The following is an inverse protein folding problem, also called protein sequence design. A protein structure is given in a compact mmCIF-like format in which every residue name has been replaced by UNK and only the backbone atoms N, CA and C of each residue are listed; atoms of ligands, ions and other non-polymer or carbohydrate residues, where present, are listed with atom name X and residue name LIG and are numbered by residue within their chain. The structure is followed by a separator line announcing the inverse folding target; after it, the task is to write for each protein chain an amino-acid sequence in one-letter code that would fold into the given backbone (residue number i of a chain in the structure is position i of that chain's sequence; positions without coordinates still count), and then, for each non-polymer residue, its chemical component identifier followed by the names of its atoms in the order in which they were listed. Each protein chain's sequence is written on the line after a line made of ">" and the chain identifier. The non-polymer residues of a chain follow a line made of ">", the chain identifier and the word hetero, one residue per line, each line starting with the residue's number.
data_IF_003090280851
#
_entry.id   IF_003090280851
#
_cell.length_a   1.000
_cell.length_b   1.000
_cell.length_c   1.000
_cell.angle_alpha   90.00
_cell.angle_beta   90.00
_cell.angle_gamma   90.00
#
_symmetry.space_group_name_H-M   'P 1'
#
loop_
_entity.id
_entity.type
_entity.pdbx_description
1 polymer ?
#
# COMPACT_ATOMS: atom_id res chain seq x y z
N UNK A 1 -19.32 -32.90 -15.18
CA UNK A 1 -19.44 -32.62 -13.65
C UNK A 1 -18.15 -31.36 -13.23
N UNK A 2 -17.75 -30.64 -14.49
CA UNK A 2 -18.07 -29.36 -14.11
C UNK A 2 -17.60 -28.86 -12.52
N UNK A 3 -16.31 -28.49 -12.51
CA UNK A 3 -15.48 -27.27 -11.91
C UNK A 3 -13.89 -27.14 -11.44
N UNK A 4 -13.74 -26.53 -13.07
CA UNK A 4 -13.37 -25.38 -13.02
C UNK A 4 -12.57 -24.99 -12.07
N UNK A 5 -11.38 -24.50 -12.15
CA UNK A 5 -10.56 -23.44 -12.52
C UNK A 5 -10.78 -22.49 -11.79
N UNK A 6 -9.87 -21.79 -11.47
CA UNK A 6 -9.57 -20.25 -10.88
C UNK A 6 -10.19 -20.21 -9.28
N UNK A 7 -9.15 -20.06 -8.38
CA UNK A 7 -8.82 -18.87 -7.45
C UNK A 7 -7.80 -19.13 -6.91
N UNK A 8 -6.46 -18.57 -7.54
CA UNK A 8 -5.48 -17.88 -7.17
C UNK A 8 -5.47 -17.01 -6.10
N UNK A 9 -5.03 -16.57 -5.24
CA UNK A 9 -5.67 -15.29 -4.73
C UNK A 9 -5.49 -15.14 -3.05
N UNK A 10 -5.05 -15.66 -2.60
CA UNK A 10 -4.69 -15.06 -0.76
C UNK A 10 -5.26 -16.14 0.46
N UNK A 11 -5.04 -16.87 0.35
CA UNK A 11 -4.60 -17.48 1.86
C UNK A 11 -3.67 -17.17 3.15
N UNK A 12 -4.07 -17.08 4.04
CA UNK A 12 -3.47 -16.39 5.34
C UNK A 12 -2.81 -15.20 5.02
N UNK A 13 -3.33 -14.36 5.53
CA UNK A 13 -2.68 -12.63 5.39
C UNK A 13 -2.21 -12.21 7.20
N UNK A 14 -0.73 -12.70 6.81
CA UNK A 14 -0.28 -12.69 8.49
C UNK A 14 0.32 -10.59 8.49
N UNK A 15 -0.40 -10.34 9.45
CA UNK A 15 -0.42 -8.97 9.35
C UNK A 15 0.96 -8.25 9.18
N UNK A 16 2.15 -8.96 9.54
CA UNK A 16 3.48 -8.35 8.29
C UNK A 16 3.61 -8.81 7.20
N UNK A 17 2.71 -9.27 6.56
CA UNK A 17 3.17 -9.47 4.79
C UNK A 17 1.46 -8.27 4.49
N UNK A 18 1.29 -7.83 5.09
CA UNK A 18 -0.28 -7.21 4.73
C UNK A 18 0.13 -5.75 4.57
N UNK A 19 0.93 -5.45 5.59
CA UNK A 19 1.42 -4.08 6.22
C UNK A 19 2.58 -4.13 4.72
N UNK A 20 3.39 -4.74 4.40
CA UNK A 20 4.40 -4.78 3.72
C UNK A 20 3.74 -4.83 2.43
N UNK A 21 2.78 -5.45 1.74
CA UNK A 21 2.14 -5.41 0.43
C UNK A 21 1.33 -4.26 0.43
N UNK A 22 0.73 -3.76 1.44
CA UNK A 22 -0.02 -2.39 1.48
C UNK A 22 0.79 -1.17 1.10
N UNK A 23 1.97 -1.11 1.58
CA UNK A 23 2.67 -0.41 1.86
C UNK A 23 3.44 -0.20 0.36
N UNK A 24 4.07 -1.58 0.06
CA UNK A 24 3.99 -1.65 -1.84
C UNK A 24 2.80 -1.15 -2.83
N UNK A 25 1.60 -1.30 -2.42
CA UNK A 25 0.95 -1.22 -3.14
C UNK A 25 0.71 0.46 -3.18
N UNK A 26 0.70 1.25 -1.84
CA UNK A 26 1.25 2.31 -2.24
C UNK A 26 1.66 3.58 -2.67
N UNK A 27 2.89 2.98 -2.28
CA UNK A 27 3.68 3.06 -2.95
C UNK A 27 3.90 3.50 -4.68
N UNK A 28 3.41 2.17 -5.30
CA UNK A 28 3.45 1.92 -6.90
C UNK A 28 2.22 2.68 -7.11
N UNK A 29 0.71 3.22 -6.64
CA UNK A 29 -0.31 4.33 -6.88
C UNK A 29 0.59 5.58 -7.06
N UNK A 30 1.01 5.60 -5.71
CA UNK A 30 1.76 6.67 -5.75
C UNK A 30 2.83 7.38 -6.99
N UNK A 31 3.23 6.99 -7.12
CA UNK A 31 4.30 6.52 -8.03
C UNK A 31 4.02 6.39 -9.74
N UNK A 32 2.57 5.94 -9.43
CA UNK A 32 2.18 5.79 -10.84
C UNK A 32 1.33 6.83 -11.23
N UNK A 33 0.29 7.37 -10.49
CA UNK A 33 -0.65 8.61 -10.52
C UNK A 33 0.47 9.55 -10.83
N UNK A 34 1.64 9.89 -9.92
CA UNK A 34 2.71 10.97 -9.57
C UNK A 34 3.04 11.03 -11.55
N UNK A 35 3.94 9.97 -12.04
CA UNK A 35 4.45 9.78 -12.82
C UNK A 35 3.52 10.18 -14.52
N UNK A 36 2.47 10.28 -14.53
CA UNK A 36 1.47 10.60 -14.98
C UNK A 36 1.40 12.34 -15.32
N UNK A 37 1.80 12.97 -13.73
CA UNK A 37 2.00 14.72 -14.17
C UNK A 37 3.30 15.17 -13.91
N UNK A 38 4.14 14.49 -14.35
CA UNK A 38 5.38 14.80 -14.57
C UNK A 38 5.72 15.36 -16.02
N UNK A 39 4.64 14.97 -16.73
CA UNK A 39 4.48 15.96 -17.98
C UNK A 39 4.26 17.38 -17.93
N UNK A 40 3.68 17.63 -16.47
CA UNK A 40 3.06 19.34 -16.33
C UNK A 40 4.20 20.19 -15.68
N UNK A 41 4.69 19.47 -14.53
CA UNK A 41 5.43 19.80 -13.45
C UNK A 41 6.17 18.85 -12.37
N UNK A 42 7.20 18.82 -11.97
CA UNK A 42 7.99 18.12 -11.28
C UNK A 42 7.86 18.15 -9.56
N UNK A 43 7.19 19.52 -9.65
CA UNK A 43 6.65 19.98 -8.11
C UNK A 43 5.52 18.45 -7.70
N UNK A 44 4.66 18.62 -8.31
CA UNK A 44 3.86 17.71 -8.49
C UNK A 44 3.62 16.53 -8.39
N UNK A 45 4.50 15.70 -9.29
CA UNK A 45 5.20 14.69 -9.18
C UNK A 45 5.78 14.35 -7.69
N UNK A 46 6.33 15.20 -7.50
CA UNK A 46 7.13 15.11 -5.91
C UNK A 46 6.48 15.30 -4.57
N UNK A 47 5.38 16.00 -4.97
CA UNK A 47 4.09 16.48 -3.99
C UNK A 47 3.07 15.30 -4.12
N UNK A 48 3.11 14.48 -4.84
CA UNK A 48 2.45 13.22 -4.84
C UNK A 48 2.86 11.88 -4.31
N UNK A 49 3.72 11.45 -5.00
CA UNK A 49 5.35 10.68 -4.22
C UNK A 49 5.44 11.05 -2.90
N UNK A 50 5.20 12.13 -1.84
CA UNK A 50 5.48 12.52 -1.11
C UNK A 50 4.03 12.43 0.15
N UNK A 51 3.24 12.54 -0.39
CA UNK A 51 1.65 12.32 0.08
C UNK A 51 1.29 11.27 -0.17
N UNK A 52 1.66 10.26 -1.07
CA UNK A 52 1.65 9.21 -1.01
C UNK A 52 1.86 7.83 -0.27
N UNK A 53 3.35 8.22 -0.18
CA UNK A 53 4.32 7.87 0.89
C UNK A 53 3.78 8.34 2.34
N UNK A 54 3.82 9.80 2.82
CA UNK A 54 3.22 10.02 3.57
C UNK A 54 1.73 9.53 4.68
N UNK A 55 0.96 8.98 3.19
CA UNK A 55 -0.32 8.50 3.85
C UNK A 55 0.07 6.85 3.92
N UNK A 56 1.03 6.31 2.78
CA UNK A 56 1.26 4.83 3.23
C UNK A 56 1.99 4.30 4.80
N UNK A 57 2.58 4.95 4.96
CA UNK A 57 3.56 5.13 6.18
C UNK A 57 3.12 5.53 7.36
N UNK A 58 2.26 6.81 7.43
CA UNK A 58 1.14 7.14 8.29
C UNK A 58 -0.01 5.81 8.53
N UNK A 59 -0.73 5.09 7.60
CA UNK A 59 -1.44 4.16 7.85
C UNK A 59 -0.96 2.43 8.54
N UNK A 60 0.10 2.44 8.22
CA UNK A 60 1.33 1.44 8.26
C UNK A 60 1.67 1.67 10.08
N UNK A 61 2.16 3.33 10.39
CA UNK A 61 2.59 3.30 11.71
C UNK A 61 1.43 3.56 12.95
N UNK A 62 -0.17 3.92 12.29
CA UNK A 62 -0.98 3.49 13.36
C UNK A 62 -1.24 2.01 13.42
N UNK A 63 -0.83 1.07 12.37
CA UNK A 63 -1.81 0.00 12.42
C UNK A 63 -0.97 -0.83 13.38
N UNK A 64 1.05 -0.69 13.52
CA UNK A 64 1.83 -0.95 14.31
C UNK A 64 1.60 -0.83 15.26
N UNK A 65 1.14 0.49 15.91
CA UNK A 65 0.76 1.49 17.38
C UNK A 65 -0.59 0.44 17.93
N UNK A 66 -1.27 0.55 17.29
CA UNK A 66 -2.48 -0.55 17.68
C UNK A 66 -2.50 -2.01 17.99
N UNK A 67 -1.52 -2.70 17.00
CA UNK A 67 -0.93 -4.32 17.48
C UNK A 67 -0.10 -4.21 18.64
N UNK A 68 0.49 -3.28 18.94
CA UNK A 68 1.39 -3.57 20.51
C UNK A 68 0.52 -2.89 21.82
N UNK A 69 -0.78 -2.48 21.46
CA UNK A 69 -1.53 -3.03 22.77
C UNK A 69 -2.06 -3.75 23.13
N UNK A 70 -2.36 -4.81 21.94
CA UNK A 70 -3.40 -5.85 22.15
C UNK A 70 -2.64 -6.99 23.00
N UNK A 71 -1.23 -7.08 23.37
CA UNK A 71 -0.71 -8.23 23.65
C UNK A 71 -0.19 -7.82 25.46
N UNK A 72 -1.73 -8.48 25.79
CA UNK A 72 -1.71 -7.95 27.88
C UNK A 72 -2.16 -9.29 27.98
#
# INVERSE_FOLDING_TARGET
>A
MKKETEKSKQDTFDVEDRSTWATGGGVILGVGVGFFFLHTSVLYFVGCILCGLGLGLMVTAILSRNQKDGNK
#
